data_IF_962701281179
#
_entry.id   IF_962701281179
#
_cell.length_a   1.000
_cell.length_b   1.000
_cell.length_c   1.000
_cell.angle_alpha   90.00
_cell.angle_beta   90.00
_cell.angle_gamma   90.00
#
_symmetry.space_group_name_H-M   'P 1'
#
loop_
_entity.id
_entity.type
_entity.pdbx_description
1 polymer ?
#
# COMPACT_ATOMS: atom_id res chain seq x y z
N UNK A 1 -6.98 -17.34 -54.43
CA UNK A 1 -7.98 -16.43 -54.37
C UNK A 1 -9.06 -15.82 -53.05
N UNK A 2 -8.50 -16.53 -51.91
CA UNK A 2 -8.81 -16.19 -50.49
C UNK A 2 -7.90 -15.48 -49.63
N UNK A 3 -6.28 -16.21 -50.16
CA UNK A 3 -5.05 -15.70 -49.18
C UNK A 3 -4.99 -14.08 -49.35
N UNK A 4 -5.41 -13.62 -50.37
CA UNK A 4 -4.96 -12.16 -51.11
C UNK A 4 -5.73 -11.65 -50.08
N UNK A 5 -7.16 -11.40 -49.68
CA UNK A 5 -8.16 -10.89 -49.11
C UNK A 5 -7.68 -10.47 -47.81
N UNK A 6 -7.41 -11.33 -46.71
CA UNK A 6 -6.92 -11.36 -45.64
C UNK A 6 -5.59 -10.66 -45.30
N UNK A 7 -4.49 -10.16 -45.97
CA UNK A 7 -3.26 -9.33 -46.27
C UNK A 7 -4.16 -7.99 -46.34
N UNK A 8 -5.20 -7.51 -47.00
CA UNK A 8 -5.91 -6.08 -47.27
C UNK A 8 -6.70 -6.16 -46.06
N UNK A 9 -7.01 -6.90 -45.55
CA UNK A 9 -8.26 -6.56 -44.05
C UNK A 9 -6.76 -6.32 -42.93
N UNK A 10 -5.77 -6.81 -42.99
CA UNK A 10 -5.09 -6.30 -41.93
C UNK A 10 -4.10 -4.52 -42.24
N UNK A 11 -4.02 -4.90 -43.56
CA UNK A 11 -3.24 -3.60 -44.04
C UNK A 11 -4.66 -2.12 -43.57
N UNK A 12 -5.95 -2.60 -43.85
CA UNK A 12 -6.94 -1.86 -43.49
C UNK A 12 -6.94 -1.46 -42.11
N UNK A 13 -6.69 -2.64 -41.50
CA UNK A 13 -6.53 -2.38 -39.46
C UNK A 13 -5.04 -1.64 -39.22
N UNK A 14 -4.43 -1.68 -40.26
CA UNK A 14 -3.50 -0.91 -39.26
C UNK A 14 -3.47 0.64 -39.77
N UNK A 15 -4.01 1.30 -40.61
CA UNK A 15 -4.55 2.35 -41.52
C UNK A 15 -5.03 2.97 -40.28
N UNK A 16 -5.85 1.98 -39.35
CA UNK A 16 -6.77 2.94 -38.21
C UNK A 16 -5.93 3.06 -36.93
N UNK A 17 -4.57 2.53 -36.82
CA UNK A 17 -3.53 2.93 -35.48
C UNK A 17 -3.39 4.64 -36.09
N UNK A 18 -3.52 4.98 -36.24
CA UNK A 18 -3.23 6.76 -36.45
C UNK A 18 -4.12 7.52 -35.66
N UNK A 19 -3.58 7.74 -34.35
CA UNK A 19 -4.41 8.75 -33.56
C UNK A 19 -4.41 8.01 -32.22
N UNK A 20 -2.76 7.72 -31.65
CA UNK A 20 -2.39 7.41 -30.60
C UNK A 20 -2.26 9.19 -30.48
N UNK A 21 -2.83 9.94 -30.25
CA UNK A 21 -2.61 11.44 -29.86
C UNK A 21 -1.22 11.23 -28.94
N UNK A 22 0.17 12.53 -30.00
CA UNK A 22 1.22 12.85 -29.38
C UNK A 22 1.20 13.06 -27.24
N UNK A 23 1.62 11.87 -27.26
CA UNK A 23 2.57 11.92 -25.55
C UNK A 23 3.18 13.26 -25.94
N UNK A 24 3.15 14.34 -25.53
CA UNK A 24 3.60 16.40 -25.36
C UNK A 24 5.03 15.33 -24.88
N UNK A 25 5.94 16.12 -26.48
CA UNK A 25 7.14 15.87 -26.51
C UNK A 25 7.76 16.08 -25.42
N UNK A 26 8.60 15.39 -24.70
CA UNK A 26 9.35 14.86 -23.41
C UNK A 26 10.61 16.34 -23.68
N UNK A 27 10.49 17.29 -22.85
CA UNK A 27 11.13 18.40 -22.83
C UNK A 27 12.80 17.03 -22.89
N UNK A 28 13.81 17.22 -23.28
CA UNK A 28 14.63 16.47 -23.03
C UNK A 28 15.34 17.31 -22.48
N UNK A 29 15.21 18.53 -22.28
CA UNK A 29 16.44 19.50 -21.99
C UNK A 29 16.14 19.61 -19.92
N UNK A 30 14.81 19.13 -19.48
CA UNK A 30 14.78 18.60 -18.44
C UNK A 30 15.35 17.09 -17.61
N UNK A 31 15.85 16.77 -18.39
CA UNK A 31 16.53 15.72 -17.88
C UNK A 31 17.88 15.19 -18.43
N UNK A 32 18.51 14.31 -17.12
CA UNK A 32 20.35 14.68 -17.44
C UNK A 32 20.84 13.02 -16.67
N UNK A 33 21.70 12.32 -17.85
CA UNK A 33 21.86 11.01 -17.22
C UNK A 33 23.05 11.19 -15.75
N UNK A 34 22.83 10.60 -14.88
CA UNK A 34 23.18 10.10 -13.65
C UNK A 34 24.02 8.70 -13.38
N UNK A 35 24.83 8.48 -12.77
CA UNK A 35 25.44 7.47 -12.38
C UNK A 35 25.29 6.97 -10.84
N UNK A 36 24.67 5.97 -10.76
CA UNK A 36 24.59 5.39 -8.72
C UNK A 36 25.52 4.46 -8.97
N UNK A 37 26.87 4.30 -7.69
CA UNK A 37 27.31 3.38 -7.35
C UNK A 37 26.79 2.16 -7.25
N UNK A 38 25.06 1.94 -6.77
CA UNK A 38 24.67 0.93 -6.39
C UNK A 38 23.94 0.55 -7.62
N UNK A 39 23.14 1.30 -7.85
CA UNK A 39 22.26 0.99 -9.31
C UNK A 39 22.58 0.99 -10.79
N UNK A 40 24.03 1.68 -10.71
CA UNK A 40 24.75 2.21 -12.30
C UNK A 40 23.81 3.42 -12.83
N UNK A 41 23.54 3.36 -14.18
CA UNK A 41 23.38 5.00 -14.89
C UNK A 41 21.34 4.76 -14.56
N UNK A 42 21.30 6.07 -14.60
CA UNK A 42 19.69 6.45 -14.53
C UNK A 42 19.46 7.47 -15.02
N UNK A 43 18.28 7.77 -15.28
CA UNK A 43 17.94 9.49 -16.14
C UNK A 43 17.24 10.37 -14.68
N UNK A 44 17.87 11.17 -14.34
CA UNK A 44 17.41 11.84 -13.25
C UNK A 44 16.50 13.46 -14.17
N UNK A 45 15.14 13.87 -13.29
CA UNK A 45 14.94 15.29 -13.80
C UNK A 45 15.89 16.29 -13.08
N UNK A 46 16.19 17.66 -13.71
CA UNK A 46 17.33 18.86 -13.56
C UNK A 46 16.35 19.57 -12.78
N UNK A 47 15.86 19.68 -11.42
CA UNK A 47 14.82 20.68 -10.87
C UNK A 47 16.33 22.75 -11.09
N UNK A 48 15.56 23.22 -11.53
CA UNK A 48 16.30 24.88 -11.56
C UNK A 48 15.37 25.24 -10.49
N UNK A 49 16.24 25.79 -9.65
CA UNK A 49 16.04 26.89 -8.28
C UNK A 49 16.39 28.43 -8.88
N UNK A 50 15.26 29.20 -8.63
CA UNK A 50 15.68 30.51 -8.33
C UNK A 50 16.70 30.88 -9.51
N UNK A 51 16.42 31.35 -11.49
CA UNK A 51 16.71 31.89 -12.05
C UNK A 51 18.02 32.10 -12.31
N UNK A 52 18.83 31.57 -11.14
CA UNK A 52 20.26 31.76 -10.94
C UNK A 52 20.99 30.80 -12.13
N UNK A 53 20.57 29.88 -12.59
CA UNK A 53 20.82 28.70 -13.55
C UNK A 53 21.44 27.64 -12.75
N UNK A 54 21.80 27.03 -11.55
CA UNK A 54 22.06 26.24 -10.85
C UNK A 54 21.17 25.25 -10.85
N UNK A 55 21.43 23.85 -11.69
CA UNK A 55 21.17 23.02 -11.88
C UNK A 55 21.30 22.01 -10.98
N UNK A 56 20.20 21.33 -9.95
CA UNK A 56 20.75 20.03 -9.27
C UNK A 56 19.48 18.90 -9.75
N UNK A 57 20.23 17.74 -9.60
CA UNK A 57 19.67 16.85 -9.81
C UNK A 57 19.14 15.92 -8.66
N UNK A 58 17.73 15.05 -8.86
CA UNK A 58 17.02 14.55 -8.29
C UNK A 58 17.41 13.84 -7.27
N UNK A 59 18.72 13.18 -7.79
CA UNK A 59 19.49 11.82 -7.53
C UNK A 59 18.84 10.74 -7.93
N UNK A 60 19.74 9.66 -7.48
CA UNK A 60 19.07 8.14 -8.44
C UNK A 60 17.44 7.51 -7.75
N UNK A 61 16.80 7.43 -9.00
CA UNK A 61 14.79 7.15 -8.19
C UNK A 61 15.34 6.43 -7.57
N UNK A 62 15.93 5.07 -7.83
CA UNK A 62 15.86 3.90 -6.86
C UNK A 62 16.62 4.38 -5.48
N UNK A 63 17.27 5.02 -5.44
CA UNK A 63 17.74 4.81 -3.99
C UNK A 63 16.79 5.83 -2.84
N UNK A 64 16.25 6.72 -4.03
CA UNK A 64 15.22 7.37 -3.18
C UNK A 64 13.83 6.79 -3.12
N UNK A 65 13.27 5.78 -4.45
CA UNK A 65 12.42 5.19 -3.99
C UNK A 65 12.65 4.07 -2.46
N UNK A 66 14.03 3.36 -2.51
CA UNK A 66 14.44 2.46 -1.37
C UNK A 66 14.27 3.42 0.20
N UNK A 67 14.84 4.63 0.23
CA UNK A 67 14.59 5.41 1.01
C UNK A 67 13.22 5.59 1.48
N UNK A 68 12.24 5.98 0.78
CA UNK A 68 11.25 6.20 0.90
C UNK A 68 10.30 5.03 1.71
N UNK A 69 10.67 3.89 1.05
CA UNK A 69 9.68 2.39 1.75
C UNK A 69 10.81 2.44 3.17
N UNK A 70 12.29 2.58 3.08
CA UNK A 70 12.35 2.11 4.77
C UNK A 70 11.70 3.22 5.47
N UNK A 71 11.33 4.54 5.38
CA UNK A 71 10.78 5.38 5.83
C UNK A 71 9.17 5.04 6.28
N UNK A 72 8.10 4.80 5.21
CA UNK A 72 6.88 4.01 5.86
C UNK A 72 6.86 3.11 6.15
N UNK A 73 8.17 1.98 6.23
CA UNK A 73 8.07 0.77 6.83
C UNK A 73 8.64 1.19 8.38
N UNK A 74 9.13 2.10 9.04
CA UNK A 74 9.52 2.82 9.80
C UNK A 74 8.10 3.49 10.72
N UNK A 75 7.38 3.91 9.87
CA UNK A 75 6.38 4.51 10.25
C UNK A 75 4.99 3.50 10.23
N UNK A 76 5.59 2.05 9.79
CA UNK A 76 4.35 1.15 9.57
C UNK A 76 3.92 0.70 10.90
N UNK A 77 4.77 0.34 12.00
CA UNK A 77 4.38 0.01 13.31
C UNK A 77 4.19 -1.50 13.43
N UNK A 78 4.78 -2.06 12.52
CA UNK A 78 5.03 -3.37 12.09
C UNK A 78 5.91 -4.13 13.03
N UNK A 79 5.41 -5.34 13.73
CA UNK A 79 6.14 -6.07 14.81
C UNK A 79 7.30 -6.33 14.33
N UNK A 80 9.03 -6.10 14.90
CA UNK A 80 10.01 -7.21 14.29
C UNK A 80 9.90 -8.29 13.71
N UNK A 81 9.25 -9.31 14.70
CA UNK A 81 8.97 -10.82 14.22
C UNK A 81 8.03 -10.94 12.84
N UNK A 82 7.62 -9.91 12.32
CA UNK A 82 6.67 -9.71 11.13
C UNK A 82 7.99 -8.94 9.92
N UNK A 83 8.73 -8.20 10.19
CA UNK A 83 9.19 -7.37 9.22
C UNK A 83 9.29 -7.83 7.92
N UNK A 84 10.41 -9.18 8.17
CA UNK A 84 10.65 -10.12 6.74
C UNK A 84 9.34 -11.06 6.67
N UNK A 85 8.29 -10.61 6.31
CA UNK A 85 7.04 -11.42 6.05
C UNK A 85 6.82 -11.14 4.92
N UNK A 86 6.64 -11.56 3.82
CA UNK A 86 6.33 -11.43 2.40
C UNK A 86 5.71 -12.13 1.97
N UNK A 87 5.05 -12.23 0.83
CA UNK A 87 4.63 -13.51 -0.05
C UNK A 87 5.58 -14.76 -0.33
N UNK A 88 6.90 -14.38 -0.38
CA UNK A 88 7.76 -15.41 -1.13
C UNK A 88 8.13 -16.37 0.48
N UNK A 89 8.58 -15.90 1.02
CA UNK A 89 9.07 -16.70 2.65
C UNK A 89 7.17 -16.94 2.88
N UNK A 90 6.08 -17.11 2.63
CA UNK A 90 5.15 -17.82 3.40
C UNK A 90 4.66 -19.36 2.31
N UNK A 91 5.00 -20.14 3.19
CA UNK A 91 4.52 -21.53 2.75
C UNK A 91 2.99 -22.36 3.18
N UNK A 92 2.44 -22.33 2.44
CA UNK A 92 0.62 -23.02 2.10
C UNK A 92 0.95 -24.31 2.64
N UNK A 93 -0.07 -25.10 3.14
CA UNK A 93 0.42 -26.75 3.72
C UNK A 93 -1.14 -27.28 3.67
N UNK A 94 -1.97 -26.13 3.82
CA UNK A 94 -3.60 -26.83 3.81
C UNK A 94 -4.57 -25.82 2.79
N UNK A 95 -5.68 -26.28 2.39
CA UNK A 95 -6.37 -25.86 1.58
C UNK A 95 -6.69 -24.21 2.01
N UNK A 96 -7.07 -24.24 3.24
CA UNK A 96 -7.41 -23.32 3.54
C UNK A 96 -6.33 -21.82 3.76
N UNK A 97 -5.28 -22.43 3.70
CA UNK A 97 -3.98 -21.49 3.38
C UNK A 97 -3.89 -20.91 2.29
N UNK A 98 -3.96 -21.73 1.28
CA UNK A 98 -3.63 -21.44 -0.37
C UNK A 98 -5.09 -20.53 -0.73
N UNK A 99 -5.96 -20.99 0.06
CA UNK A 99 -6.93 -20.15 -0.43
C UNK A 99 -6.96 -18.49 0.03
N UNK A 100 -6.01 -18.39 1.16
CA UNK A 100 -6.25 -17.00 2.03
C UNK A 100 -4.60 -16.16 1.64
N UNK A 101 -3.83 -17.28 0.96
CA UNK A 101 -2.71 -16.55 -0.02
C UNK A 101 -3.01 -16.01 -0.91
N UNK A 102 -3.86 -16.69 -2.23
CA UNK A 102 -4.98 -16.60 -3.29
C UNK A 102 -5.79 -15.05 -2.34
N UNK A 103 -6.33 -15.32 -1.68
CA UNK A 103 -7.36 -13.68 -1.98
C UNK A 103 -6.49 -12.56 -1.07
N UNK A 104 -5.25 -13.01 -0.58
CA UNK A 104 -4.30 -11.42 -0.49
C UNK A 104 -3.77 -11.01 -1.50
N UNK A 105 -3.19 -12.32 -2.27
CA UNK A 105 -2.68 -11.44 -3.65
C UNK A 105 -3.37 -11.03 -4.61
N UNK A 106 -4.49 -11.42 -4.51
CA UNK A 106 -5.57 -10.71 -5.55
C UNK A 106 -6.22 -9.54 -4.63
N UNK A 107 -6.13 -9.45 -3.85
CA UNK A 107 -6.41 -8.40 -3.00
C UNK A 107 -5.35 -7.51 -3.53
N UNK A 108 -4.01 -7.54 -3.38
CA UNK A 108 -2.82 -7.03 -3.37
C UNK A 108 -2.93 -6.59 -4.59
N UNK A 109 -3.33 -7.18 -6.00
CA UNK A 109 -2.98 -6.59 -7.31
C UNK A 109 -4.35 -6.16 -7.25
N UNK A 110 -5.24 -6.07 -6.78
CA UNK A 110 -6.57 -4.82 -6.78
C UNK A 110 -5.92 -3.59 -6.53
N UNK A 111 -5.33 -3.44 -5.42
CA UNK A 111 -4.84 -2.14 -4.57
C UNK A 111 -3.98 -1.87 -5.62
N UNK A 112 -3.74 -2.09 -6.54
CA UNK A 112 -2.12 -1.69 -7.45
C UNK A 112 -2.98 -0.93 -8.86
N UNK A 113 -4.23 -1.57 -9.41
CA UNK A 113 -5.02 -0.69 -9.78
C UNK A 113 -6.64 0.29 -9.62
N UNK A 114 -7.40 0.28 -7.99
CA UNK A 114 -8.11 0.77 -7.65
C UNK A 114 -7.39 0.67 -6.23
N UNK A 115 -6.94 1.40 -5.74
CA UNK A 115 -6.89 2.17 -3.70
C UNK A 115 -7.84 2.49 -3.56
N UNK A 116 -9.24 2.69 -3.88
CA UNK A 116 -9.96 3.76 -3.39
C UNK A 116 -11.32 2.56 -3.61
N UNK A 117 -11.07 1.28 -3.80
CA UNK A 117 -12.35 0.56 -3.78
C UNK A 117 -12.74 0.72 -2.51
N UNK A 118 -12.74 0.99 -1.36
CA UNK A 118 -13.28 0.42 -0.06
C UNK A 118 -13.44 -0.86 0.36
N UNK A 119 -12.23 -1.55 0.02
CA UNK A 119 -12.65 -3.18 0.35
C UNK A 119 -11.98 -3.45 1.65
N UNK A 120 -12.59 -4.27 2.12
CA UNK A 120 -11.71 -4.78 3.33
C UNK A 120 -11.31 -6.78 3.48
N UNK A 121 -10.31 -6.77 3.36
CA UNK A 121 -9.87 -8.14 3.20
C UNK A 121 -10.22 -8.62 4.94
N UNK A 122 -11.02 -9.67 5.31
CA UNK A 122 -11.40 -10.15 6.95
C UNK A 122 -10.10 -11.23 6.34
N UNK A 123 -9.36 -11.86 7.47
CA UNK A 123 -8.48 -13.10 7.15
C UNK A 123 -9.22 -13.41 8.89
N UNK A 124 -9.74 -14.77 8.88
CA UNK A 124 -10.26 -15.55 10.10
C UNK A 124 -9.79 -17.20 9.61
N UNK A 125 -9.59 -17.48 10.75
CA UNK A 125 -9.00 -18.84 11.39
C UNK A 125 -8.28 -19.16 12.64
N UNK A 126 -8.04 -20.46 12.79
CA UNK A 126 -7.13 -20.90 13.52
C UNK A 126 -5.82 -19.97 14.01
N UNK A 127 -5.34 -19.92 15.03
CA UNK A 127 -4.26 -19.30 14.93
C UNK A 127 -2.51 -20.22 14.57
N UNK A 128 -1.60 -19.91 14.43
CA UNK A 128 -0.61 -20.28 13.63
C UNK A 128 -0.78 -20.82 12.29
N UNK A 129 -1.64 -20.47 11.44
CA UNK A 129 -2.17 -20.51 9.91
C UNK A 129 -1.34 -19.24 9.31
N UNK A 130 -0.70 -17.96 9.76
CA UNK A 130 0.39 -17.51 9.06
C UNK A 130 -0.91 -16.15 8.86
N UNK A 131 -1.93 -16.00 9.18
CA UNK A 131 -3.01 -14.70 9.12
C UNK A 131 -1.81 -13.38 9.02
N UNK A 132 -1.65 -12.99 10.06
CA UNK A 132 -0.86 -12.22 10.16
C UNK A 132 0.25 -11.33 9.52
N UNK A 133 1.19 -12.92 8.66
CA UNK A 133 2.03 -13.21 7.88
C UNK A 133 1.66 -12.43 6.89
N UNK A 134 0.49 -12.99 5.97
CA UNK A 134 -0.35 -12.74 4.51
C UNK A 134 -0.74 -11.19 4.68
N UNK A 135 -1.03 -10.56 5.83
CA UNK A 135 -1.34 -9.52 6.27
C UNK A 135 0.08 -8.14 5.98
N UNK A 136 0.77 -8.91 6.91
CA UNK A 136 2.22 -7.87 6.85
C UNK A 136 2.32 -8.09 4.87
N UNK A 137 2.71 -9.07 4.10
CA UNK A 137 2.79 -9.64 2.95
C UNK A 137 2.35 -8.20 1.88
N UNK A 138 0.75 -8.43 2.47
CA UNK A 138 -0.32 -6.94 1.45
C UNK A 138 0.99 -5.63 1.81
N UNK A 139 0.98 -5.72 3.43
CA UNK A 139 1.61 -4.23 3.36
C UNK A 139 2.80 -3.84 2.97
N UNK A 140 3.51 -5.11 3.13
CA UNK A 140 4.66 -4.86 2.26
C UNK A 140 4.58 -4.56 0.72
N UNK A 141 3.47 -4.66 0.19
CA UNK A 141 3.06 -4.53 -1.48
C UNK A 141 2.80 -2.94 -1.22
N UNK A 142 1.79 -2.92 -0.36
CA UNK A 142 1.40 -1.26 -0.44
C UNK A 142 2.69 -0.13 -0.33
N UNK A 143 3.43 -0.42 0.61
CA UNK A 143 4.68 0.28 0.24
C UNK A 143 5.67 0.15 -0.45
N UNK A 144 5.77 -0.75 -1.14
CA UNK A 144 6.02 -0.55 -2.34
C UNK A 144 5.64 0.26 -3.29
N UNK A 145 4.33 0.44 -3.47
CA UNK A 145 3.36 0.97 -3.97
C UNK A 145 3.64 2.48 -3.58
N UNK A 146 4.21 2.73 -2.56
CA UNK A 146 4.96 3.79 -2.00
C UNK A 146 3.64 4.65 -1.22
N UNK A 147 2.47 3.70 -0.60
CA UNK A 147 1.49 4.08 0.29
C UNK A 147 1.58 3.78 1.77
N UNK A 148 1.18 4.32 2.51
CA UNK A 148 1.33 4.40 4.46
C UNK A 148 0.97 3.33 4.49
N UNK A 149 1.87 2.51 5.65
CA UNK A 149 0.72 1.43 6.05
C UNK A 149 0.52 2.00 7.73
N UNK A 150 -0.12 0.70 8.34
CA UNK A 150 -0.59 1.22 9.58
C UNK A 150 -0.73 -0.35 10.10
N UNK A 151 0.19 -0.84 11.16
CA UNK A 151 -0.14 -2.29 11.42
C UNK A 151 -0.79 -2.06 13.32
N UNK A 152 -1.76 -2.24 13.94
CA UNK A 152 -2.06 -2.12 15.10
C UNK A 152 -2.96 -3.68 15.58
N UNK A 153 -2.79 -3.68 17.11
CA UNK A 153 -3.72 -4.71 17.46
C UNK A 153 -5.17 -4.01 18.19
N UNK A 154 -6.47 -4.58 17.91
CA UNK A 154 -7.46 -3.33 18.43
C UNK A 154 -6.79 -3.16 19.81
N UNK A 155 -6.41 -4.18 20.95
CA UNK A 155 -5.92 -3.44 21.98
C UNK A 155 -5.30 -1.99 22.37
N UNK A 156 -3.96 -2.30 21.18
CA UNK A 156 -2.96 -1.41 20.91
C UNK A 156 -3.77 0.63 20.39
N UNK A 157 -4.72 0.35 19.85
CA UNK A 157 -5.90 1.39 19.47
C UNK A 157 -6.66 1.98 20.28
N UNK A 158 -7.15 1.13 21.56
CA UNK A 158 -7.86 1.63 22.54
C UNK A 158 -7.06 2.08 23.79
N UNK A 159 -5.67 1.34 23.74
CA UNK A 159 -4.99 1.75 24.43
C UNK A 159 -4.32 3.35 24.12
N UNK A 160 -4.22 3.79 22.72
CA UNK A 160 -3.82 4.97 22.11
C UNK A 160 -4.49 6.01 22.78
N UNK A 161 -6.19 5.25 22.51
CA UNK A 161 -7.57 6.08 22.76
C UNK A 161 -7.25 6.63 24.49
N UNK A 162 -7.16 5.40 25.15
CA UNK A 162 -7.21 5.78 26.34
C UNK A 162 -6.32 7.34 27.24
N UNK A 163 -4.81 7.14 26.58
CA UNK A 163 -4.05 7.72 26.73
C UNK A 163 -4.23 9.32 26.41
N UNK A 164 -4.91 9.71 25.57
CA UNK A 164 -5.24 10.91 25.49
C UNK A 164 -6.14 11.67 26.39
N UNK A 165 -7.06 10.67 27.10
CA UNK A 165 -8.14 11.41 27.90
C UNK A 165 -7.39 12.47 29.30
N UNK A 166 -5.99 11.82 29.50
CA UNK A 166 -5.38 12.69 30.64
C UNK A 166 -4.03 13.78 29.80
N UNK A 167 -4.77 13.82 28.43
CA UNK A 167 -3.67 14.74 27.83
C UNK A 167 -4.16 16.02 27.15
N UNK A 168 -3.91 16.67 27.54
CA UNK A 168 -4.48 18.56 26.86
C UNK A 168 -3.86 18.67 25.42
N UNK A 169 -2.83 18.00 24.95
CA UNK A 169 -2.27 17.93 23.78
C UNK A 169 -2.45 17.03 22.38
N UNK A 170 -3.06 15.76 23.17
CA UNK A 170 -3.77 14.90 22.49
C UNK A 170 -5.33 14.48 22.74
N UNK A 171 -6.11 15.14 21.94
CA UNK A 171 -7.24 14.67 21.78
C UNK A 171 -7.41 13.00 20.85
N UNK A 172 -8.62 12.69 21.56
CA UNK A 172 -8.89 11.12 20.96
C UNK A 172 -9.45 11.03 19.52
N UNK A 173 -9.87 12.22 19.26
CA UNK A 173 -9.94 12.63 17.60
C UNK A 173 -8.72 12.87 16.82
N UNK A 174 -7.82 13.73 17.35
CA UNK A 174 -6.16 13.59 16.62
C UNK A 174 -5.77 11.99 16.61
N UNK A 175 -5.90 10.97 17.22
CA UNK A 175 -5.73 9.55 17.60
C UNK A 175 -6.29 8.94 16.68
N UNK A 176 -7.72 8.93 16.28
CA UNK A 176 -8.51 8.23 15.31
C UNK A 176 -8.30 9.09 13.75
N UNK A 177 -8.09 10.42 13.87
CA UNK A 177 -7.56 11.07 12.61
C UNK A 177 -5.88 10.05 12.06
N UNK A 178 -5.52 9.90 12.95
CA UNK A 178 -3.96 8.98 12.80
C UNK A 178 -4.57 7.81 12.09
N UNK A 179 -5.31 7.05 12.54
CA UNK A 179 -5.30 5.63 12.08
C UNK A 179 -6.20 5.55 11.17
N UNK A 180 -7.42 6.92 10.64
CA UNK A 180 -7.95 7.12 9.72
C UNK A 180 -7.38 7.81 7.76
N UNK A 181 -5.83 8.15 8.39
CA UNK A 181 -5.22 9.10 7.61
C UNK A 181 -4.26 7.80 6.64
N UNK A 182 -3.95 6.99 7.01
CA UNK A 182 -3.00 6.20 6.36
C UNK A 182 -4.01 5.44 5.36
N UNK A 183 -3.27 4.90 4.45
CA UNK A 183 -3.64 4.38 2.76
C UNK A 183 -4.25 2.77 3.46
N UNK A 184 -3.39 2.39 3.89
CA UNK A 184 -3.54 0.77 4.60
C UNK A 184 -3.69 0.81 6.10
N UNK A 185 -5.01 0.06 6.84
CA UNK A 185 -4.75 0.16 7.98
C UNK A 185 -4.52 -1.31 8.13
N UNK A 186 -4.11 -1.89 8.82
CA UNK A 186 -3.63 -3.74 9.39
C UNK A 186 -4.23 -3.44 10.27
N UNK A 187 -4.96 -4.33 11.35
CA UNK A 187 -5.49 -4.55 12.54
C UNK A 187 -5.98 -5.96 12.90
N UNK A 188 -4.95 -6.50 13.56
CA UNK A 188 -4.92 -7.85 14.03
C UNK A 188 -5.82 -7.96 15.32
N UNK A 189 -6.21 -8.99 15.56
CA UNK A 189 -6.62 -9.97 16.71
C UNK A 189 -7.61 -9.09 17.16
N UNK A 190 -8.49 -9.14 15.98
CA UNK A 190 -10.14 -8.88 16.46
C UNK A 190 -11.25 -9.91 16.78
N UNK A 191 -11.70 -9.50 17.85
CA UNK A 191 -12.19 -10.57 18.29
C UNK A 191 -11.95 -11.35 19.79
N UNK A 192 -10.70 -10.98 19.74
CA UNK A 192 -9.76 -12.20 20.93
C UNK A 192 -9.52 -11.09 22.54
N UNK A 193 -10.43 -10.13 22.10
CA UNK A 193 -10.83 -9.19 23.79
C UNK A 193 -11.90 -9.91 24.15
N UNK A 194 -11.37 -9.86 26.00
CA UNK A 194 -12.63 -9.65 26.65
C UNK A 194 -13.13 -8.67 27.68
N UNK A 195 -13.67 -8.18 27.78
CA UNK A 195 -14.11 -7.25 28.62
C UNK A 195 -13.96 -6.03 28.08
N UNK A 196 -14.07 -5.89 26.61
CA UNK A 196 -14.59 -4.42 25.82
C UNK A 196 -15.66 -3.62 26.66
N UNK A 197 -15.31 -2.25 27.01
CA UNK A 197 -16.73 -1.30 27.34
C UNK A 197 -17.25 -0.98 26.07
N UNK A 198 -18.49 -0.64 26.27
CA UNK A 198 -19.38 -0.05 25.24
C UNK A 198 -18.61 1.17 23.90
N UNK A 199 -18.39 1.75 25.04
CA UNK A 199 -17.21 3.02 24.89
C UNK A 199 -16.10 2.83 23.87
N UNK A 200 -15.35 2.18 24.23
CA UNK A 200 -14.62 1.79 23.31
C UNK A 200 -15.11 0.91 21.90
N UNK A 201 -16.07 0.45 21.84
CA UNK A 201 -16.52 -0.20 20.67
C UNK A 201 -17.18 0.56 19.88
N UNK A 202 -17.82 1.34 20.01
CA UNK A 202 -18.04 3.10 19.91
C UNK A 202 -16.71 3.48 19.19
N UNK A 203 -15.44 3.62 19.94
CA UNK A 203 -14.20 3.99 19.26
C UNK A 203 -13.70 2.85 17.77
N UNK A 204 -13.60 2.02 18.33
CA UNK A 204 -13.55 0.90 17.40
C UNK A 204 -14.53 1.09 15.71
N UNK A 205 -16.13 1.47 16.16
CA UNK A 205 -16.98 1.64 15.39
C UNK A 205 -16.29 2.87 14.37
N UNK A 206 -15.89 3.94 14.96
CA UNK A 206 -15.96 5.43 14.52
C UNK A 206 -14.79 5.60 13.13
N UNK A 207 -13.47 4.51 13.97
CA UNK A 207 -12.27 4.49 12.81
C UNK A 207 -13.14 3.32 12.00
N UNK A 208 -13.61 2.86 11.65
CA UNK A 208 -14.15 1.75 10.83
C UNK A 208 -15.02 2.17 9.54
N UNK A 209 -15.87 3.13 10.42
CA UNK A 209 -16.70 4.04 9.91
C UNK A 209 -16.19 5.49 9.18
N UNK A 210 -15.38 5.79 9.81
CA UNK A 210 -14.56 6.79 8.94
C UNK A 210 -13.58 6.18 7.64
N UNK A 211 -12.81 5.20 7.53
CA UNK A 211 -12.31 4.28 6.58
C UNK A 211 -12.94 4.06 5.88
N UNK A 212 -14.58 3.16 6.05
CA UNK A 212 -15.30 3.23 4.44
C UNK A 212 -15.96 3.81 3.97
N UNK A 213 -16.31 5.26 5.31
CA UNK A 213 -17.02 6.75 4.15
C UNK A 213 -15.83 7.24 2.99
N UNK A 214 -14.33 6.87 3.54
CA UNK A 214 -13.34 7.24 2.74
C UNK A 214 -13.39 6.23 1.40
N UNK A 215 -13.51 5.45 1.33
CA UNK A 215 -13.56 4.55 0.91
C UNK A 215 -11.48 3.73 0.82
N UNK A 216 -11.43 3.45 2.11
CA UNK A 216 -10.20 3.60 2.51
C UNK A 216 -9.82 1.76 3.00
N UNK A 217 -8.89 1.10 1.90
CA UNK A 217 -8.71 -0.42 2.57
C UNK A 217 -8.49 -0.33 4.07
N UNK A 218 -8.68 -1.59 3.99
CA UNK A 218 -8.02 -2.33 5.62
C UNK A 218 -8.31 -3.80 5.29
N UNK A 219 -7.20 -4.32 6.05
CA UNK A 219 -7.48 -5.79 6.45
C UNK A 219 -7.50 -6.10 7.94
N UNK A 220 -8.11 -6.83 8.21
CA UNK A 220 -8.60 -7.48 9.64
C UNK A 220 -8.70 -8.74 9.77
N UNK A 221 -7.46 -8.96 11.00
CA UNK A 221 -7.13 -10.23 11.31
C UNK A 221 -7.70 -11.16 12.59
N UNK A 222 -8.73 -12.07 12.92
CA UNK A 222 -9.37 -12.56 13.84
C UNK A 222 -8.86 -14.20 13.90
N UNK A 223 -8.88 -14.69 14.93
CA UNK A 223 -8.82 -15.80 15.51
C UNK A 223 -9.87 -16.81 16.07
N UNK A 224 -11.15 -15.96 15.69
CA UNK A 224 -12.50 -16.69 16.03
C UNK A 224 -13.40 -17.95 14.62
#
# INVERSE_FOLDING_TARGET
NARRRDVDMISSQLSEKQELTLRESIDESRFEAGFCEFHGWFTAGIKSTDGTGSRWFSGCPRCLAETKIKKLFGQSMIPKRFADKNFEGYEATEKGQYQALKSCLDFAQELKTDWFSGKTLLLIGTPGTGKTHLACAVGHEAMQLGRTVLYTTVTRLLEDIKSSWNDKDRSVKNIIARYVSVDLLIMDEIGAFRGISEREKDYLFEVINARYEQMKPMIAVSNL
#
